data_IF_837638158355
#
_entry.id   IF_837638158355
#
_cell.length_a   1.000
_cell.length_b   1.000
_cell.length_c   1.000
_cell.angle_alpha   90.00
_cell.angle_beta   90.00
_cell.angle_gamma   90.00
#
_symmetry.space_group_name_H-M   'P 1'
#
loop_
_entity.id
_entity.type
_entity.pdbx_description
1 polymer ?
#
# COMPACT_ATOMS: atom_id res chain seq x y z
N UNK A 1 -0.25 0.71 -22.76
CA UNK A 1 0.42 0.22 -21.76
C UNK A 1 -0.16 0.50 -20.34
N UNK A 2 -0.14 1.66 -19.86
CA UNK A 2 -0.41 1.74 -18.59
C UNK A 2 -1.81 0.50 -17.74
N UNK A 3 -2.49 0.85 -19.06
CA UNK A 3 -4.21 -0.12 -18.95
C UNK A 3 -4.01 -1.50 -18.55
N UNK A 4 -2.58 -2.28 -19.17
CA UNK A 4 -2.54 -3.81 -19.23
C UNK A 4 -2.14 -3.51 -17.43
N UNK A 5 -0.83 -2.55 -17.19
CA UNK A 5 -0.03 -2.52 -15.90
C UNK A 5 -1.03 -2.62 -14.70
N UNK A 6 -2.21 -1.79 -15.06
CA UNK A 6 -3.26 -1.23 -14.04
C UNK A 6 -4.11 -2.62 -13.77
N UNK A 7 -4.79 -3.63 -15.15
CA UNK A 7 -5.41 -4.90 -14.59
C UNK A 7 -4.18 -5.34 -13.64
N UNK A 8 -3.62 -5.82 -13.95
CA UNK A 8 -2.27 -6.76 -13.05
C UNK A 8 -2.27 -5.87 -11.88
N UNK A 9 -1.78 -4.91 -11.82
CA UNK A 9 -1.61 -4.15 -10.09
C UNK A 9 -3.25 -4.78 -9.60
N UNK A 10 -4.18 -4.47 -10.27
CA UNK A 10 -5.52 -4.69 -10.18
C UNK A 10 -5.97 -6.05 -9.25
N UNK A 11 -5.68 -7.16 -10.20
CA UNK A 11 -5.72 -8.49 -9.84
C UNK A 11 -4.23 -8.97 -8.26
N UNK A 12 -3.43 -8.14 -8.69
CA UNK A 12 -2.27 -8.14 -7.63
C UNK A 12 -3.03 -7.88 -6.47
N UNK A 13 -3.63 -6.69 -6.22
CA UNK A 13 -4.52 -6.40 -4.82
C UNK A 13 -6.13 -6.86 -4.51
N UNK A 14 -6.49 -7.85 -4.98
CA UNK A 14 -7.57 -8.59 -5.21
C UNK A 14 -6.92 -9.62 -4.47
N UNK A 15 -5.75 -10.36 -4.82
CA UNK A 15 -5.26 -11.35 -3.97
C UNK A 15 -4.84 -10.98 -2.48
N UNK A 16 -4.32 -9.93 -2.53
CA UNK A 16 -4.00 -9.36 -0.83
C UNK A 16 -5.13 -9.41 0.08
N UNK A 17 -6.15 -8.37 -0.80
CA UNK A 17 -7.42 -8.18 -0.30
C UNK A 17 -7.81 -9.38 0.26
N UNK A 18 -8.37 -10.36 -0.14
CA UNK A 18 -9.08 -11.34 0.05
C UNK A 18 -8.14 -12.27 1.04
N UNK A 19 -6.86 -12.35 1.30
CA UNK A 19 -5.82 -13.14 2.03
C UNK A 19 -5.75 -12.56 3.52
N UNK A 20 -5.87 -11.04 2.91
CA UNK A 20 -5.17 -10.21 4.63
C UNK A 20 -6.63 -9.15 5.12
N UNK A 21 -7.61 -9.30 4.20
CA UNK A 21 -8.75 -8.14 4.81
C UNK A 21 -8.22 -7.29 5.41
N UNK A 22 -7.60 -6.05 5.03
CA UNK A 22 -6.57 -4.75 4.94
C UNK A 22 -7.87 -3.72 5.42
N UNK A 23 -7.95 -3.16 6.10
CA UNK A 23 -8.90 -2.16 6.33
C UNK A 23 -8.56 -1.08 5.53
N UNK A 24 -6.85 -0.98 4.97
CA UNK A 24 -6.53 0.02 3.74
C UNK A 24 -5.19 -0.17 3.30
N UNK A 25 -5.78 -0.06 2.19
CA UNK A 25 -4.48 0.00 1.06
C UNK A 25 -3.68 0.98 0.51
N UNK A 26 -2.60 1.64 0.86
CA UNK A 26 -2.04 2.98 0.34
C UNK A 26 -1.14 2.83 -0.52
N UNK A 27 -1.43 3.04 -2.00
CA UNK A 27 -0.55 3.30 -2.95
C UNK A 27 0.33 4.38 -3.41
N UNK A 28 1.70 4.03 -3.22
CA UNK A 28 2.38 5.26 -2.93
C UNK A 28 4.00 4.80 -4.15
N UNK A 29 4.52 6.54 -4.63
CA UNK A 29 5.84 6.22 -5.27
C UNK A 29 5.84 7.01 -6.65
N UNK A 30 6.36 7.04 -7.53
CA UNK A 30 6.83 7.50 -8.78
C UNK A 30 5.35 7.39 -9.26
N UNK A 31 5.38 5.45 -9.82
CA UNK A 31 4.17 5.09 -10.38
C UNK A 31 2.76 5.76 -10.43
N UNK A 32 2.19 7.00 -9.41
CA UNK A 32 1.28 7.35 -9.17
C UNK A 32 0.90 8.30 -9.80
N UNK A 33 2.04 8.83 -10.27
CA UNK A 33 2.08 10.14 -11.89
C UNK A 33 1.06 9.42 -13.06
N UNK A 34 0.96 8.23 -13.31
CA UNK A 34 0.26 7.66 -14.27
C UNK A 34 -1.33 7.99 -14.36
N UNK A 35 -2.18 8.15 -13.16
CA UNK A 35 -3.24 8.73 -12.99
C UNK A 35 -4.68 7.75 -13.47
N UNK A 36 -5.57 8.46 -13.92
CA UNK A 36 -6.74 7.38 -14.04
C UNK A 36 -6.36 6.57 -15.48
N UNK A 37 -5.26 6.36 -16.41
CA UNK A 37 -4.87 5.89 -17.05
C UNK A 37 -4.44 4.40 -16.59
N UNK A 38 -4.06 4.62 -15.45
CA UNK A 38 -3.45 3.07 -14.58
C UNK A 38 -4.47 2.66 -13.31
N UNK A 39 -5.32 3.63 -13.15
CA UNK A 39 -6.14 3.22 -11.80
C UNK A 39 -7.43 2.89 -11.80
N UNK A 40 -7.72 3.39 -13.62
CA UNK A 40 -9.37 3.11 -13.25
C UNK A 40 -9.28 1.26 -13.78
N UNK A 41 -8.30 1.20 -14.70
CA UNK A 41 -8.30 -0.68 -14.99
C UNK A 41 -7.61 -1.27 -13.70
N UNK A 42 -7.05 -0.77 -12.52
CA UNK A 42 -7.05 -1.05 -11.58
C UNK A 42 -8.10 -1.46 -10.39
N UNK A 43 -8.67 -0.21 -10.82
CA UNK A 43 -9.89 -0.56 -9.49
C UNK A 43 -11.24 -1.12 -10.51
N UNK A 44 -11.44 -1.50 -11.81
CA UNK A 44 -12.29 -2.70 -12.50
C UNK A 44 -11.99 -4.04 -12.13
N UNK A 45 -10.37 -4.32 -11.63
CA UNK A 45 -9.59 -5.33 -11.61
C UNK A 45 -10.07 -5.52 -10.47
N UNK A 46 -9.44 -5.15 -9.36
CA UNK A 46 -10.05 -5.30 -8.12
C UNK A 46 -11.44 -5.84 -7.61
N UNK A 47 -12.41 -4.78 -8.10
CA UNK A 47 -14.15 -4.79 -7.64
C UNK A 47 -14.63 -6.43 -8.74
N UNK A 48 -13.63 -7.04 -9.67
CA UNK A 48 -13.98 -8.12 -10.21
C UNK A 48 -13.49 -9.40 -9.64
N UNK A 49 -12.48 -9.10 -8.87
CA UNK A 49 -11.66 -10.22 -8.72
C UNK A 49 -11.59 -10.31 -7.21
N UNK A 50 -12.00 -9.58 -6.32
CA UNK A 50 -12.25 -9.44 -4.60
C UNK A 50 -13.69 -9.87 -4.21
N UNK A 51 -13.86 -10.38 -3.30
CA UNK A 51 -15.14 -10.95 -2.37
C UNK A 51 -15.58 -9.58 -1.84
N UNK A 52 -16.98 -9.53 -2.42
CA UNK A 52 -17.76 -7.78 -1.95
C UNK A 52 -17.76 -7.17 -0.96
N UNK A 53 -17.58 -8.57 0.25
CA UNK A 53 -17.77 -7.82 1.80
C UNK A 53 -16.36 -7.74 2.14
N UNK A 54 -14.75 -8.01 1.68
CA UNK A 54 -13.53 -7.55 1.76
C UNK A 54 -14.08 -6.38 1.07
N UNK A 55 -14.00 -5.90 -0.12
CA UNK A 55 -13.71 -5.10 -0.56
C UNK A 55 -14.23 -3.97 -0.24
N UNK A 56 -15.87 -4.47 0.50
CA UNK A 56 -16.29 -2.96 1.06
C UNK A 56 -15.74 -2.80 2.86
N UNK A 57 -15.25 -3.42 3.26
CA UNK A 57 -14.51 -3.12 3.96
C UNK A 57 -12.62 -2.48 3.83
N UNK A 58 -12.39 -2.65 2.58
CA UNK A 58 -11.20 -1.91 2.37
C UNK A 58 -10.65 -0.39 1.64
N UNK A 59 -10.48 -0.25 2.46
CA UNK A 59 -10.16 1.32 2.01
C UNK A 59 -8.64 1.56 0.98
N UNK A 60 -8.82 1.84 -0.60
CA UNK A 60 -7.67 2.28 -1.21
C UNK A 60 -7.50 3.78 -1.39
N UNK A 61 -6.26 3.65 -1.02
CA UNK A 61 -5.45 5.76 -0.96
C UNK A 61 -4.74 5.55 -1.90
N UNK A 62 -4.57 6.68 -2.63
CA UNK A 62 -3.71 7.26 -3.16
C UNK A 62 -3.07 8.61 -3.05
N UNK A 63 -2.39 8.96 -2.25
CA UNK A 63 -2.32 10.43 -1.94
C UNK A 63 -0.95 10.88 -2.86
N UNK A 64 -0.96 12.18 -2.66
CA UNK A 64 -0.14 12.67 -3.80
C UNK A 64 1.39 12.33 -3.05
N UNK A 65 2.33 12.40 -4.42
CA UNK A 65 3.44 11.70 -4.02
C UNK A 65 4.37 12.68 -4.24
N UNK A 66 5.31 12.86 -3.24
CA UNK A 66 6.99 13.89 -3.91
C UNK A 66 7.82 13.33 -3.32
N UNK A 67 8.82 13.15 -4.01
CA UNK A 67 10.26 12.95 -3.74
C UNK A 67 10.63 13.17 -2.41
N UNK A 68 10.44 13.73 -1.92
CA UNK A 68 10.75 13.99 -0.70
C UNK A 68 10.06 12.89 0.71
N UNK A 69 9.45 12.14 0.18
CA UNK A 69 8.64 10.65 0.80
C UNK A 69 9.26 10.01 1.27
N UNK A 70 10.47 9.67 0.07
CA UNK A 70 11.22 8.58 0.02
C UNK A 70 12.58 9.26 1.22
N UNK A 71 13.09 10.34 1.16
CA UNK A 71 13.76 10.99 2.04
C UNK A 71 12.87 10.54 4.14
N UNK A 72 11.78 11.31 3.68
CA UNK A 72 10.98 10.86 4.78
C UNK A 72 10.90 9.50 5.81
N UNK A 73 10.87 8.96 4.86
CA UNK A 73 10.74 7.12 5.31
C UNK A 73 11.71 6.77 5.49
N UNK A 74 13.20 7.35 4.75
CA UNK A 74 14.49 6.99 5.06
C UNK A 74 14.81 7.25 6.55
N UNK A 75 14.68 8.68 6.65
CA UNK A 75 14.44 9.30 8.41
C UNK A 75 13.85 8.88 9.10
N UNK A 76 12.77 8.33 9.00
CA UNK A 76 11.49 7.80 10.16
C UNK A 76 12.49 6.44 10.55
N UNK A 77 13.21 5.36 10.12
CA UNK A 77 13.83 4.64 10.73
C UNK A 77 15.34 5.12 11.32
N UNK A 78 15.57 6.53 11.13
CA UNK A 78 16.48 6.60 12.04
C UNK A 78 16.02 7.08 13.43
N UNK A 79 14.61 8.13 13.63
CA UNK A 79 14.15 8.36 13.97
C UNK A 79 13.09 7.44 14.98
N UNK A 80 13.04 6.11 14.35
CA UNK A 80 12.11 5.04 15.11
C UNK A 80 13.71 4.48 15.77
N UNK A 81 14.55 4.21 15.36
CA UNK A 81 15.70 3.81 16.65
C UNK A 81 16.07 4.59 17.59
N UNK A 82 16.20 6.22 17.54
CA UNK A 82 16.44 7.05 18.31
C UNK A 82 15.93 7.37 19.45
N UNK A 83 14.38 6.74 18.69
CA UNK A 83 13.33 7.08 20.13
C UNK A 83 12.87 5.10 20.71
N UNK A 84 13.56 4.59 20.23
CA UNK A 84 13.04 3.01 20.90
C UNK A 84 12.75 3.15 22.43
N UNK A 85 11.79 2.72 22.50
CA UNK A 85 11.23 2.60 24.14
C UNK A 85 12.44 1.82 24.98
N UNK A 86 12.91 2.14 26.01
CA UNK A 86 14.03 1.19 26.85
C UNK A 86 13.25 0.04 27.08
N UNK A 87 11.77 -0.54 26.98
CA UNK A 87 11.80 -1.56 26.96
C UNK A 87 11.14 -2.83 26.03
N UNK A 88 12.01 -2.32 24.73
CA UNK A 88 11.93 -3.05 23.36
C UNK A 88 13.25 -3.30 23.36
N UNK A 89 14.63 -3.76 24.25
CA UNK A 89 15.44 -3.76 24.20
C UNK A 89 15.74 -4.95 25.48
N UNK A 90 14.75 -5.28 26.04
CA UNK A 90 14.92 -6.60 26.99
C UNK A 90 14.76 -7.72 26.01
N UNK A 91 16.34 -8.07 26.18
CA UNK A 91 16.32 -9.63 25.46
C UNK A 91 15.74 -10.38 26.76
N UNK A 92 14.90 -11.55 26.33
CA UNK A 92 14.66 -12.54 27.43
C UNK A 92 16.65 -12.73 27.51
N UNK A 93 16.61 -12.98 28.81
CA UNK A 93 17.56 -13.70 29.75
C UNK A 93 17.31 -15.28 29.83
N UNK A 94 16.89 -15.72 29.11
CA UNK A 94 17.28 -17.37 29.32
C UNK A 94 17.43 -18.15 28.01
#
# INVERSE_FOLDING_TARGET
>A
MFQAAGHCLGIGLSVLINIFNPEKIIISGQGVEAGAAMFNPMKEAVKTHTFSDLLALTKIVIPEWQHSDWAKGAASLVLQELYKSPFNTIRPLI
#
